data_IF_411292665988
#
_entry.id   IF_411292665988
#
_cell.length_a   1.000
_cell.length_b   1.000
_cell.length_c   1.000
_cell.angle_alpha   90.00
_cell.angle_beta   90.00
_cell.angle_gamma   90.00
#
_symmetry.space_group_name_H-M   'P 1'
#
loop_
_entity.id
_entity.type
_entity.pdbx_description
1 polymer ?
#
# COMPACT_ATOMS: atom_id res chain seq x y z
N UNK A 1 15.32 17.82 -5.66
CA UNK A 1 14.27 17.68 -5.68
C UNK A 1 14.12 16.81 -4.97
N UNK A 2 12.80 16.24 -4.17
CA UNK A 2 12.71 15.33 -3.26
C UNK A 2 12.35 14.12 -3.92
N UNK A 3 12.75 12.90 -3.68
CA UNK A 3 12.43 11.42 -3.91
C UNK A 3 10.43 11.50 -4.41
N UNK A 4 9.93 11.89 -3.37
CA UNK A 4 8.38 11.98 -3.63
C UNK A 4 8.26 12.80 -4.58
N UNK A 5 8.84 14.37 -4.98
CA UNK A 5 8.29 15.16 -5.73
C UNK A 5 9.24 14.48 -7.45
N UNK A 6 9.94 14.23 -7.04
CA UNK A 6 10.68 13.19 -8.11
C UNK A 6 9.83 12.22 -8.85
N UNK A 7 9.02 11.51 -8.06
CA UNK A 7 8.27 10.74 -8.10
C UNK A 7 6.61 11.29 -9.39
N UNK A 8 6.37 12.12 -8.42
CA UNK A 8 4.78 12.66 -8.28
C UNK A 8 5.35 13.47 -9.80
N UNK A 9 6.38 13.98 -10.49
CA UNK A 9 6.41 14.92 -11.26
C UNK A 9 7.28 13.99 -12.59
N UNK A 10 7.25 12.83 -12.39
CA UNK A 10 7.42 11.33 -13.46
C UNK A 10 9.07 11.76 -13.79
N UNK A 11 9.93 12.44 -13.11
CA UNK A 11 11.17 12.80 -13.56
C UNK A 11 11.84 11.73 -13.03
N UNK A 12 11.79 10.32 -12.42
CA UNK A 12 12.42 9.24 -12.36
C UNK A 12 11.65 8.26 -12.72
N UNK A 13 12.14 7.03 -13.07
CA UNK A 13 11.12 5.93 -13.70
C UNK A 13 10.75 5.10 -12.61
N UNK A 14 10.41 5.01 -10.98
CA UNK A 14 10.17 4.41 -10.39
C UNK A 14 8.05 5.02 -10.37
N UNK A 15 7.58 3.93 -10.48
CA UNK A 15 5.98 3.37 -10.60
C UNK A 15 5.48 3.81 -9.46
N UNK A 16 4.75 4.17 -8.58
CA UNK A 16 3.68 4.06 -7.35
C UNK A 16 2.76 2.48 -7.76
N UNK A 17 2.77 1.79 -7.32
CA UNK A 17 1.68 0.62 -7.55
C UNK A 17 1.90 -0.08 -8.71
N UNK A 18 3.12 -0.68 -8.86
CA UNK A 18 3.90 -1.13 -9.98
C UNK A 18 2.70 -3.00 -10.30
N UNK A 19 2.61 -3.30 -11.56
CA UNK A 19 2.10 -4.25 -11.49
C UNK A 19 2.34 -5.43 -11.09
N UNK A 20 3.73 -5.61 -10.76
CA UNK A 20 5.15 -6.70 -9.86
C UNK A 20 4.21 -6.39 -8.76
N UNK A 21 4.40 -5.34 -8.10
CA UNK A 21 4.06 -5.12 -6.47
C UNK A 21 2.66 -5.63 -6.31
N UNK A 22 1.47 -5.21 -6.97
CA UNK A 22 0.26 -5.63 -6.68
C UNK A 22 -0.09 -6.87 -6.79
N UNK A 23 0.67 -7.98 -7.89
CA UNK A 23 0.62 -9.07 -7.76
C UNK A 23 0.92 -9.89 -6.89
N UNK A 24 2.10 -9.38 -6.33
CA UNK A 24 2.99 -9.82 -5.23
C UNK A 24 2.23 -9.80 -3.78
N UNK A 25 1.65 -8.72 -3.82
CA UNK A 25 0.73 -8.64 -2.38
C UNK A 25 -0.86 -8.86 -2.71
N UNK A 26 -0.95 -8.95 -3.78
CA UNK A 26 -2.62 -10.29 -3.76
C UNK A 26 -2.26 -12.14 -3.75
N UNK A 27 -1.12 -12.22 -4.18
CA UNK A 27 -0.14 -13.44 -3.70
C UNK A 27 -0.35 -13.74 -1.95
N UNK A 28 0.21 -13.07 -1.72
CA UNK A 28 0.58 -13.16 0.07
C UNK A 28 -1.14 -12.71 0.60
N UNK A 29 -1.08 -11.67 0.53
CA UNK A 29 -2.87 -11.55 0.79
C UNK A 29 -4.01 -12.22 0.54
N UNK A 30 -3.70 -13.24 0.00
CA UNK A 30 -4.90 -14.13 -0.46
C UNK A 30 -6.02 -13.34 -1.46
N UNK A 31 -7.08 -14.31 -1.70
CA UNK A 31 -8.43 -13.78 -1.80
C UNK A 31 -9.42 -12.87 -0.99
N UNK A 32 -9.57 -11.76 -1.51
CA UNK A 32 -10.00 -10.57 -0.34
C UNK A 32 -11.86 -11.02 -0.40
N UNK A 33 -12.37 -10.59 0.57
CA UNK A 33 -13.74 -10.34 0.99
C UNK A 33 -14.62 -9.15 -0.07
N UNK A 34 -15.56 -10.08 -1.31
CA UNK A 34 -16.22 -8.61 -1.99
C UNK A 34 -17.63 -8.04 -0.97
N UNK A 35 -18.03 -8.99 0.06
CA UNK A 35 -19.01 -8.33 0.49
C UNK A 35 -18.66 -7.82 2.12
N UNK A 36 -18.70 -6.31 2.57
CA UNK A 36 -18.40 -6.03 3.49
C UNK A 36 -18.49 -6.95 4.99
N UNK A 37 -17.44 -6.71 5.52
CA UNK A 37 -18.29 -8.21 6.98
C UNK A 37 -17.31 -7.26 8.06
N UNK A 38 -17.86 -8.02 9.29
CA UNK A 38 -17.37 -7.30 10.84
C UNK A 38 -16.54 -8.01 11.31
N UNK A 39 -15.15 -7.46 10.81
CA UNK A 39 -13.58 -8.43 11.62
C UNK A 39 -13.88 -8.73 13.17
N UNK A 40 -14.16 -9.60 13.11
CA UNK A 40 -14.03 -9.63 14.97
C UNK A 40 -12.80 -9.98 15.71
N UNK A 41 -11.45 -10.18 14.75
CA UNK A 41 -10.00 -9.78 15.60
C UNK A 41 -9.77 -8.04 15.61
N UNK A 42 -11.22 -7.28 14.80
CA UNK A 42 -10.68 -6.33 14.82
C UNK A 42 -11.85 -5.20 15.33
N UNK A 43 -12.35 -5.79 16.71
CA UNK A 43 -13.48 -5.59 17.24
C UNK A 43 -14.70 -5.32 16.58
N UNK A 44 -15.26 -6.37 15.48
CA UNK A 44 -15.96 -5.96 14.27
C UNK A 44 -15.73 -4.76 13.39
N UNK A 45 -14.81 -3.84 13.38
CA UNK A 45 -14.33 -3.33 12.30
C UNK A 45 -15.08 -3.59 11.10
N UNK A 46 -15.82 -2.87 10.25
CA UNK A 46 -15.94 -3.17 8.79
C UNK A 46 -15.02 -3.52 8.04
N UNK A 47 -14.95 -4.43 7.71
CA UNK A 47 -13.47 -4.91 6.70
C UNK A 47 -14.19 -5.26 5.24
N UNK A 48 -13.41 -5.16 4.29
CA UNK A 48 -13.50 -5.79 2.69
C UNK A 48 -12.84 -5.35 1.89
N UNK A 49 -12.49 -6.33 0.80
CA UNK A 49 -11.53 -6.51 -0.26
C UNK A 49 -10.32 -7.26 0.83
N UNK A 50 -9.03 -7.18 0.29
CA UNK A 50 -7.76 -7.68 1.38
C UNK A 50 -7.49 -6.39 2.22
N UNK A 51 -8.78 -6.37 3.06
CA UNK A 51 -8.48 -5.36 4.53
C UNK A 51 -8.43 -4.17 3.93
N UNK A 52 -9.65 -3.48 3.63
CA UNK A 52 -9.37 -2.49 3.03
C UNK A 52 -10.75 -2.46 4.37
N UNK A 53 -10.38 -0.89 5.07
CA UNK A 53 -11.40 -0.47 6.40
C UNK A 53 -11.73 0.72 6.02
N UNK A 54 -11.89 1.88 7.04
CA UNK A 54 -13.07 3.01 6.51
C UNK A 54 -11.76 4.04 7.05
N UNK A 55 -11.21 3.45 7.74
CA UNK A 55 -9.58 4.39 7.80
C UNK A 55 -8.77 4.45 6.63
N UNK A 56 -8.84 3.70 5.61
CA UNK A 56 -8.19 3.68 3.82
C UNK A 56 -8.71 3.64 3.09
N UNK A 57 -10.38 3.74 3.26
CA UNK A 57 -11.03 3.78 1.91
C UNK A 57 -11.67 5.24 1.85
N UNK A 58 -11.51 6.07 0.56
CA UNK A 58 -12.14 7.05 0.19
C UNK A 58 -13.98 6.80 -0.16
N UNK A 59 -14.36 5.70 0.57
CA UNK A 59 -15.57 4.96 -0.16
C UNK A 59 -16.40 4.89 1.44
N UNK A 60 -17.38 5.20 1.73
CA UNK A 60 -17.93 4.35 3.24
C UNK A 60 -18.10 2.86 2.91
N UNK A 61 -17.47 2.51 3.74
CA UNK A 61 -17.56 0.56 4.29
C UNK A 61 -18.36 -0.01 5.16
N UNK A 62 -19.63 -0.14 4.71
CA UNK A 62 -20.66 -0.69 5.17
C UNK A 62 -21.23 -1.74 5.54
N UNK A 63 -21.09 -3.03 6.59
CA UNK A 63 -21.45 -4.10 6.34
C UNK A 63 -22.82 -4.60 5.81
N UNK A 64 -22.39 -5.50 4.61
CA UNK A 64 -23.49 -6.01 4.19
C UNK A 64 -23.70 -5.65 2.42
N UNK A 65 -22.24 -4.47 2.04
CA UNK A 65 -22.51 -3.94 0.88
C UNK A 65 -21.58 -4.81 0.19
N UNK A 66 -21.57 -4.67 -0.90
CA UNK A 66 -21.27 -5.49 -2.28
C UNK A 66 -20.19 -4.68 -2.63
N UNK A 67 -18.45 -5.00 -2.73
CA UNK A 67 -17.90 -4.01 -3.69
C UNK A 67 -17.29 -4.87 -4.59
N UNK A 68 -17.48 -4.56 -5.95
CA UNK A 68 -17.00 -4.82 -7.06
C UNK A 68 -15.51 -5.52 -7.08
N UNK A 69 -15.13 -5.71 -7.80
CA UNK A 69 -13.55 -6.65 -7.90
C UNK A 69 -12.80 -5.59 -8.76
N UNK A 70 -13.04 -4.80 -9.62
CA UNK A 70 -12.72 -3.53 -10.03
C UNK A 70 -12.76 -2.39 -8.73
N UNK A 71 -13.76 -2.51 -8.22
CA UNK A 71 -13.40 -1.17 -6.78
C UNK A 71 -12.75 -1.91 -6.14
N UNK A 72 -12.51 -3.28 -5.67
CA UNK A 72 -11.65 -3.37 -4.34
C UNK A 72 -9.95 -3.46 -5.15
N UNK A 73 -9.91 -3.51 -6.20
CA UNK A 73 -8.75 -3.54 -6.77
C UNK A 73 -8.06 -1.96 -7.38
N UNK A 74 -8.70 -1.07 -7.41
CA UNK A 74 -8.83 0.31 -7.23
C UNK A 74 -8.51 1.35 -6.21
N UNK A 75 -9.45 0.45 -5.27
CA UNK A 75 -8.98 1.15 -3.98
C UNK A 75 -7.43 0.72 -3.08
N UNK A 76 -7.57 -1.04 -3.23
CA UNK A 76 -6.22 -1.54 -2.96
C UNK A 76 -5.01 -1.06 -3.34
N UNK A 77 -4.96 -0.38 -4.56
CA UNK A 77 -3.78 0.33 -5.73
C UNK A 77 -3.85 1.86 -4.90
N UNK A 78 -4.91 2.25 -4.70
CA UNK A 78 -4.79 3.83 -4.09
C UNK A 78 -3.96 3.89 -2.44
N UNK A 79 -4.27 2.89 -1.58
CA UNK A 79 -3.84 2.18 -0.29
C UNK A 79 -2.55 2.26 -0.59
N UNK A 80 -2.14 1.45 -1.24
CA UNK A 80 -0.42 0.95 -1.33
C UNK A 80 -0.08 2.16 -1.95
N UNK A 81 -0.19 2.79 -2.96
CA UNK A 81 0.48 4.01 -3.60
C UNK A 81 0.29 5.28 -2.20
N UNK A 82 -0.47 5.75 -1.39
CA UNK A 82 -0.52 6.15 -0.51
C UNK A 82 0.64 5.87 0.51
N UNK A 83 0.87 4.76 0.56
CA UNK A 83 2.17 4.20 1.33
C UNK A 83 3.29 3.94 1.21
N UNK A 84 2.99 3.94 0.04
CA UNK A 84 4.32 4.78 -0.91
C UNK A 84 5.04 5.70 -1.07
N UNK A 85 4.01 6.70 -0.91
CA UNK A 85 4.58 8.19 -0.67
C UNK A 85 4.63 8.59 1.05
N UNK A 86 4.35 7.89 1.48
CA UNK A 86 4.03 8.22 3.59
C UNK A 86 5.83 7.34 2.99
N UNK A 87 6.11 6.24 2.33
CA UNK A 87 7.36 5.77 3.18
C UNK A 87 8.63 7.01 2.19
N UNK A 88 8.02 7.63 1.29
CA UNK A 88 9.46 8.50 0.50
C UNK A 88 9.33 9.59 2.00
N UNK A 89 9.39 9.79 2.95
CA UNK A 89 9.22 10.62 3.98
C UNK A 89 10.76 10.32 5.00
N UNK A 90 10.86 8.99 4.53
CA UNK A 90 12.13 8.67 5.27
C UNK A 90 12.85 7.89 4.10
N UNK A 91 12.63 7.66 3.12
CA UNK A 91 13.16 6.90 1.76
C UNK A 91 13.71 7.97 1.21
N UNK A 92 15.37 7.98 1.38
CA UNK A 92 15.24 10.07 0.34
C UNK A 92 16.26 9.36 -0.86
N UNK A 93 16.94 8.37 -1.08
CA UNK A 93 17.70 8.13 -1.91
C UNK A 93 16.79 8.09 -3.59
N UNK A 94 17.35 8.65 -3.98
CA UNK A 94 16.70 8.98 -5.80
C UNK A 94 17.54 7.82 -6.33
N UNK A 95 18.55 7.61 -6.50
CA UNK A 95 18.85 6.32 -6.94
C UNK A 95 18.16 5.00 -7.17
N UNK A 96 17.02 4.80 -6.13
CA UNK A 96 16.91 3.55 -5.96
C UNK A 96 15.74 2.97 -7.09
N UNK A 97 16.16 1.91 -7.22
CA UNK A 97 15.85 0.82 -7.99
C UNK A 97 14.21 0.63 -7.82
N UNK A 98 13.35 0.23 -9.15
CA UNK A 98 12.02 -0.23 -8.65
C UNK A 98 12.15 -1.53 -8.07
N UNK A 99 12.51 -3.01 -7.95
CA UNK A 99 12.91 -3.88 -7.55
C UNK A 99 12.72 -3.55 -5.68
N UNK A 100 13.61 -2.72 -5.48
CA UNK A 100 14.64 -2.34 -3.81
C UNK A 100 13.06 -1.66 -3.53
N UNK A 101 12.84 -0.51 -4.30
CA UNK A 101 11.36 -0.08 -4.11
C UNK A 101 9.97 -0.68 -3.58
N UNK A 102 9.98 -1.04 -4.21
CA UNK A 102 8.51 -2.50 -4.62
C UNK A 102 8.92 -3.59 -3.41
N UNK A 103 9.82 -3.71 -2.58
CA UNK A 103 10.46 -4.50 -1.48
C UNK A 103 10.25 -3.56 -0.33
N UNK A 104 10.89 -2.48 0.16
CA UNK A 104 10.59 -1.97 0.97
C UNK A 104 8.81 -1.34 0.85
N UNK A 105 8.07 -0.90 0.06
CA UNK A 105 6.85 -0.71 -0.08
C UNK A 105 5.96 -1.91 0.41
N UNK A 106 6.53 -3.47 0.06
CA UNK A 106 5.68 -4.41 0.36
C UNK A 106 5.61 -4.92 2.09
N UNK A 107 7.04 -4.09 2.90
CA UNK A 107 7.48 -4.34 4.15
C UNK A 107 6.76 -3.37 4.34
N UNK A 108 6.48 -2.34 3.90
CA UNK A 108 5.48 -1.22 5.02
C UNK A 108 3.96 -1.65 4.62
N UNK A 109 3.71 -1.58 3.49
CA UNK A 109 2.34 -2.53 3.72
C UNK A 109 1.81 -3.25 4.53
N UNK A 110 2.70 -4.37 4.55
CA UNK A 110 2.54 -5.83 6.12
C UNK A 110 2.27 -5.14 7.42
N UNK A 111 3.72 -4.21 7.42
CA UNK A 111 3.93 -3.89 9.04
C UNK A 111 3.62 -2.45 9.30
N UNK A 112 3.24 -1.47 8.46
CA UNK A 112 3.12 0.14 8.33
C UNK A 112 4.87 0.39 8.19
N UNK A 113 4.37 1.82 8.13
CA UNK A 113 5.88 2.88 7.29
C UNK A 113 6.65 2.96 8.32
N UNK A 114 5.99 2.68 10.05
CA UNK A 114 7.34 3.59 10.99
C UNK A 114 8.47 2.46 10.80
N UNK A 115 7.73 0.81 10.19
CA UNK A 115 8.89 -0.04 10.71
C UNK A 115 9.96 -0.36 9.72
N UNK A 116 9.88 -0.26 8.33
CA UNK A 116 10.73 0.42 7.61
C UNK A 116 11.53 1.33 7.84
N UNK A 117 10.93 2.38 8.04
CA UNK A 117 11.84 4.21 8.33
C UNK A 117 13.10 3.71 9.32
N UNK A 118 12.33 2.56 10.70
CA UNK A 118 13.50 2.36 11.00
C UNK A 118 14.61 1.31 11.08
N UNK A 119 14.59 1.03 10.17
CA UNK A 119 15.29 -0.46 9.52
C UNK A 119 16.46 0.32 9.19
N UNK A 120 17.55 -0.92 9.78
CA UNK A 120 18.85 -0.54 9.16
C UNK A 120 19.07 -1.19 7.82
N UNK A 121 18.35 -1.61 6.97
CA UNK A 121 18.03 -1.51 5.96
C UNK A 121 18.18 -0.32 4.91
N UNK A 122 16.92 0.39 6.09
CA UNK A 122 16.69 1.26 4.98
C UNK A 122 18.01 2.56 4.95
N UNK A 123 18.57 2.54 6.28
CA UNK A 123 19.48 3.69 6.70
C UNK A 123 21.21 3.24 5.81
N UNK A 124 21.32 1.81 5.49
CA UNK A 124 21.64 1.28 4.55
C UNK A 124 21.96 2.15 3.09
N UNK A 125 20.33 2.10 2.63
CA UNK A 125 19.74 2.24 1.34
C UNK A 125 19.91 3.82 1.10
N UNK A 126 19.71 4.73 2.18
CA UNK A 126 19.92 6.46 1.82
C UNK A 126 21.71 6.51 1.92
#
# INVERSE_FOLDING_TARGET
>A
MSLRNRIIAGTISLVLGSSTLMAFLGKWEGEGQNVVYADKLARGLPTVCAGITRHTSPYPVIVGDYWSPARCAEVEKLVVRKGQLALTDCLTNPDINQDTFDALSSHAHNVGVPSPCASRALALIN
#
